data_IF_281223652911
#
_entry.id   IF_281223652911
#
_cell.length_a   1.000
_cell.length_b   1.000
_cell.length_c   1.000
_cell.angle_alpha   90.00
_cell.angle_beta   90.00
_cell.angle_gamma   90.00
#
_symmetry.space_group_name_H-M   'P 1'
#
loop_
_entity.id
_entity.type
_entity.pdbx_description
1 polymer ?
#
# COMPACT_ATOMS: atom_id res chain seq x y z
N UNK A 1 -7.27 -3.21 5.99
CA UNK A 1 -8.06 -2.84 4.86
C UNK A 1 -9.43 -3.42 4.59
N UNK A 2 -10.29 -2.73 4.45
CA UNK A 2 -11.71 -3.08 3.96
C UNK A 2 -11.56 -4.35 2.56
N UNK A 3 -12.37 -5.42 2.94
CA UNK A 3 -12.27 -6.65 2.19
C UNK A 3 -13.56 -6.47 1.19
N UNK A 4 -13.32 -5.91 -0.14
CA UNK A 4 -14.14 -5.87 -1.04
C UNK A 4 -14.94 -7.14 -1.79
N UNK A 5 -15.68 -7.75 -1.22
CA UNK A 5 -16.23 -8.72 -1.97
C UNK A 5 -17.06 -8.06 -2.82
N UNK A 6 -17.20 -8.58 -4.16
CA UNK A 6 -18.31 -8.30 -4.98
C UNK A 6 -18.63 -8.80 -5.54
N UNK A 7 -20.03 -9.75 -4.70
CA UNK A 7 -20.70 -10.69 -4.21
C UNK A 7 -21.95 -11.05 -5.74
N UNK A 8 -21.53 -10.34 -6.64
CA UNK A 8 -22.44 -10.47 -7.94
C UNK A 8 -21.44 -11.26 -8.92
N UNK A 9 -20.17 -11.36 -8.92
CA UNK A 9 -19.34 -12.09 -9.73
C UNK A 9 -19.79 -13.33 -9.79
N UNK A 10 -19.98 -14.39 -10.68
CA UNK A 10 -19.76 -15.80 -10.75
C UNK A 10 -18.50 -16.47 -10.11
N UNK A 11 -18.45 -17.88 -9.21
CA UNK A 11 -17.53 -18.04 -9.05
C UNK A 11 -15.95 -18.11 -9.23
N UNK A 12 -15.85 -18.76 -10.02
CA UNK A 12 -14.91 -18.27 -10.62
C UNK A 12 -13.96 -17.11 -11.36
N UNK A 13 -15.13 -15.87 -11.41
CA UNK A 13 -14.53 -14.13 -11.68
C UNK A 13 -14.04 -14.22 -10.37
N UNK A 14 -15.05 -14.77 -8.88
CA UNK A 14 -14.61 -14.18 -7.87
C UNK A 14 -13.25 -14.68 -7.32
N UNK A 15 -12.93 -15.72 -7.61
CA UNK A 15 -11.80 -16.09 -7.49
C UNK A 15 -10.29 -15.09 -8.00
N UNK A 16 -10.52 -14.90 -9.32
CA UNK A 16 -10.00 -13.92 -10.12
C UNK A 16 -10.00 -12.63 -9.54
N UNK A 17 -10.89 -12.54 -9.32
CA UNK A 17 -11.09 -10.89 -8.58
C UNK A 17 -10.58 -10.77 -7.36
N UNK A 18 -10.59 -11.69 -6.73
CA UNK A 18 -9.28 -11.69 -5.23
C UNK A 18 -8.04 -12.04 -5.12
N UNK A 19 -7.66 -12.65 -6.25
CA UNK A 19 -6.23 -12.73 -6.77
C UNK A 19 -5.72 -11.11 -7.28
N UNK A 20 -6.43 -10.43 -7.77
CA UNK A 20 -6.02 -9.88 -8.57
C UNK A 20 -6.02 -8.23 -7.85
N UNK A 21 -7.05 -8.19 -6.38
CA UNK A 21 -6.81 -7.63 -5.60
C UNK A 21 -5.46 -7.59 -4.06
N UNK A 22 -5.44 -9.14 -4.23
CA UNK A 22 -4.30 -9.55 -3.69
C UNK A 22 -3.17 -8.71 -3.98
N UNK A 23 -2.73 -8.84 -5.20
CA UNK A 23 -1.52 -8.40 -6.10
C UNK A 23 -1.52 -6.84 -5.79
N UNK A 24 -2.59 -6.19 -6.35
CA UNK A 24 -2.63 -4.71 -6.19
C UNK A 24 -2.58 -4.50 -4.48
N UNK A 25 -2.99 -4.88 -3.44
CA UNK A 25 -2.07 -4.77 -2.44
C UNK A 25 -1.21 -4.74 -2.15
N UNK A 26 -0.71 -5.90 -2.51
CA UNK A 26 0.59 -6.01 -2.02
C UNK A 26 1.69 -5.04 -2.98
N UNK A 27 1.50 -5.02 -4.39
CA UNK A 27 2.51 -3.98 -4.95
C UNK A 27 2.07 -2.32 -4.72
N UNK A 28 1.09 -2.17 -4.63
CA UNK A 28 0.80 -0.57 -4.48
C UNK A 28 0.50 -0.09 -3.14
N UNK A 29 0.19 -0.96 -2.02
CA UNK A 29 0.14 -0.36 -0.75
C UNK A 29 1.18 -0.98 0.15
N UNK A 30 1.36 -2.43 0.69
CA UNK A 30 2.74 -2.98 0.88
C UNK A 30 3.65 -2.32 0.62
N UNK A 31 4.46 -2.95 -0.77
CA UNK A 31 5.99 -2.76 -1.35
C UNK A 31 5.91 -1.26 -1.23
N UNK A 32 4.97 -0.12 -1.35
CA UNK A 32 5.04 1.27 -1.70
C UNK A 32 4.93 1.54 -0.27
N UNK A 33 4.30 1.44 0.65
CA UNK A 33 4.57 1.85 2.16
C UNK A 33 6.28 1.61 2.45
N UNK A 34 6.56 0.64 1.89
CA UNK A 34 8.04 0.10 2.57
C UNK A 34 9.13 0.80 1.85
N UNK A 35 9.06 1.12 0.52
CA UNK A 35 9.78 2.16 -0.17
C UNK A 35 9.75 3.17 0.78
N UNK A 36 8.85 4.05 1.04
CA UNK A 36 8.22 5.11 1.60
C UNK A 36 8.84 5.39 2.75
N UNK A 37 9.24 4.29 3.46
CA UNK A 37 9.55 4.12 5.39
C UNK A 37 10.58 4.62 5.30
N UNK A 38 11.29 3.44 4.27
CA UNK A 38 12.79 3.86 3.90
C UNK A 38 13.68 5.05 3.70
N UNK A 39 12.94 5.81 2.81
CA UNK A 39 12.89 7.13 2.12
C UNK A 39 12.76 7.74 3.08
N UNK A 40 11.91 8.16 4.11
CA UNK A 40 11.35 8.54 5.12
C UNK A 40 12.87 8.51 6.34
N UNK A 41 12.95 7.23 6.23
CA UNK A 41 14.09 7.42 7.65
C UNK A 41 15.04 7.74 7.09
N UNK A 42 15.93 7.28 5.80
CA UNK A 42 17.14 8.07 5.41
C UNK A 42 17.15 9.36 5.33
N UNK A 43 16.10 10.06 4.89
CA UNK A 43 16.03 11.84 4.54
C UNK A 43 16.31 12.44 6.34
N UNK A 44 15.44 11.56 7.47
CA UNK A 44 15.94 12.00 9.20
C UNK A 44 16.96 11.46 9.37
N UNK A 45 17.75 10.59 9.01
CA UNK A 45 19.10 10.07 9.75
C UNK A 45 20.23 11.25 8.85
N UNK A 46 19.85 11.70 7.89
CA UNK A 46 21.20 12.74 7.11
C UNK A 46 21.07 14.36 7.51
N UNK A 47 19.14 14.27 7.85
CA UNK A 47 19.46 15.72 8.33
C UNK A 47 18.36 15.77 9.69
N UNK A 48 19.56 15.00 10.88
CA UNK A 48 19.07 15.15 12.16
C UNK A 48 18.47 16.80 13.19
N UNK A 49 18.95 17.85 12.60
CA UNK A 49 18.54 19.33 12.76
C UNK A 49 16.97 19.73 12.25
N UNK A 50 17.00 19.41 11.35
CA UNK A 50 15.88 19.90 10.40
C UNK A 50 14.43 19.31 10.96
N UNK A 51 13.34 19.97 10.72
CA UNK A 51 12.28 19.92 10.88
C UNK A 51 11.37 19.11 9.52
N UNK A 52 10.78 17.94 9.29
CA UNK A 52 10.39 17.94 8.49
C UNK A 52 8.51 18.17 8.73
N UNK A 53 7.59 18.16 7.38
CA UNK A 53 5.95 17.94 7.67
C UNK A 53 6.26 16.45 6.56
N UNK A 54 5.20 15.87 6.84
CA UNK A 54 4.73 14.35 5.58
C UNK A 54 3.48 14.35 6.30
N UNK A 55 2.46 14.54 4.50
CA UNK A 55 1.31 13.86 4.29
C UNK A 55 1.49 12.69 3.66
N UNK A 56 0.65 11.40 4.49
CA UNK A 56 0.01 10.75 3.59
C UNK A 56 -1.16 9.95 3.25
N UNK A 57 -1.23 10.37 1.92
CA UNK A 57 -2.45 9.57 1.66
C UNK A 57 -2.77 8.05 1.22
N UNK A 58 -3.66 7.59 1.80
CA UNK A 58 -4.76 6.14 2.06
C UNK A 58 -5.15 5.64 1.17
#
# INVERSE_FOLDING_TARGET
LPHFINSSLPAHERLTAQQIDSYLRQELIYKRNERMARRVSALLQRNPTQSFFFAFGA
#
